data_IF_656658960748
#
_entry.id   IF_656658960748
#
_cell.length_a   1.000
_cell.length_b   1.000
_cell.length_c   1.000
_cell.angle_alpha   90.00
_cell.angle_beta   90.00
_cell.angle_gamma   90.00
#
_symmetry.space_group_name_H-M   'P 1'
#
loop_
_entity.id
_entity.type
_entity.pdbx_description
1 polymer ?
#
# COMPACT_ATOMS: atom_id res chain seq x y z
N UNK A 1 -10.26 -1.66 19.62
CA UNK A 1 -9.94 -0.22 18.47
C UNK A 1 -9.46 0.23 18.40
N UNK A 2 -8.42 0.29 17.03
CA UNK A 2 -6.56 0.71 17.04
C UNK A 2 -7.06 2.29 16.50
N UNK A 3 -6.09 3.47 17.47
CA UNK A 3 -6.58 4.46 17.62
C UNK A 3 -4.90 5.13 17.73
N UNK A 4 -4.64 6.13 17.07
CA UNK A 4 -3.33 7.01 17.01
C UNK A 4 -3.86 8.08 18.19
N UNK A 5 -3.58 8.58 19.57
CA UNK A 5 -3.57 9.23 20.27
C UNK A 5 -3.43 10.92 19.95
N UNK A 6 -4.21 11.51 20.18
CA UNK A 6 -4.68 12.87 19.99
C UNK A 6 -4.42 13.01 18.12
N UNK A 7 -4.67 12.03 17.43
CA UNK A 7 -5.15 11.92 16.04
C UNK A 7 -6.37 12.63 15.56
N UNK A 8 -6.56 13.66 15.08
CA UNK A 8 -7.47 13.94 14.35
C UNK A 8 -7.89 13.73 13.17
N UNK A 9 -8.89 12.29 12.53
CA UNK A 9 -8.93 11.80 11.41
C UNK A 9 -9.84 12.94 10.36
N UNK A 10 -9.62 13.30 9.14
CA UNK A 10 -9.86 14.21 8.52
C UNK A 10 -11.03 13.84 7.87
N UNK A 11 -12.36 14.79 7.80
CA UNK A 11 -13.66 14.38 7.13
C UNK A 11 -13.84 13.94 6.08
N UNK A 12 -13.10 13.76 4.87
CA UNK A 12 -12.92 13.14 4.01
C UNK A 12 -11.98 12.12 4.07
N UNK A 13 -12.61 11.19 3.38
CA UNK A 13 -11.77 9.28 3.28
C UNK A 13 -10.61 9.36 2.02
N UNK A 14 -10.12 10.59 1.46
CA UNK A 14 -9.63 11.01 -0.13
C UNK A 14 -8.42 9.76 0.36
N UNK A 15 -7.77 9.44 -0.45
CA UNK A 15 -6.62 8.52 -0.68
C UNK A 15 -5.96 9.54 -1.64
N UNK A 16 -4.75 9.88 -1.18
CA UNK A 16 -3.82 10.11 -2.54
C UNK A 16 -2.35 9.26 -2.66
N UNK A 17 -1.89 8.56 -3.61
CA UNK A 17 -0.75 8.15 -4.02
C UNK A 17 0.28 9.12 -2.74
N UNK A 18 1.50 8.91 -2.31
CA UNK A 18 2.55 9.27 -1.60
C UNK A 18 3.21 9.21 -2.58
N UNK A 19 3.33 8.87 -3.55
CA UNK A 19 4.44 9.34 -5.07
C UNK A 19 5.82 8.21 -4.69
N UNK A 20 5.19 7.37 -3.90
CA UNK A 20 6.52 5.85 -3.48
C UNK A 20 5.49 4.91 -4.66
N UNK A 21 5.93 4.78 -5.29
CA UNK A 21 5.87 3.01 -6.50
C UNK A 21 6.81 2.12 -5.65
N UNK A 22 6.67 1.24 -5.20
CA UNK A 22 7.24 -0.18 -4.60
C UNK A 22 6.83 -1.45 -5.38
N UNK A 23 7.86 -2.30 -5.80
CA UNK A 23 7.72 -3.61 -6.62
C UNK A 23 7.93 -4.73 -5.60
N UNK A 24 7.56 -6.29 -5.35
CA UNK A 24 7.74 -7.12 -5.00
C UNK A 24 7.32 -8.58 -5.67
N UNK A 25 8.06 -9.61 -5.60
CA UNK A 25 7.28 -10.86 -5.84
C UNK A 25 6.10 -11.54 -5.39
N UNK A 26 5.45 -12.15 -6.44
CA UNK A 26 4.32 -13.02 -5.55
C UNK A 26 5.16 -14.01 -5.45
N UNK A 27 4.25 -15.40 -4.82
CA UNK A 27 5.02 -16.67 -4.27
C UNK A 27 5.20 -17.24 -5.74
N UNK A 28 4.30 -17.13 -6.31
CA UNK A 28 4.55 -17.84 -8.14
C UNK A 28 5.28 -16.49 -8.90
N UNK A 29 6.00 -15.65 -8.54
CA UNK A 29 7.05 -15.43 -9.25
C UNK A 29 6.35 -14.06 -10.45
N UNK A 30 5.00 -13.60 -10.01
CA UNK A 30 4.61 -12.58 -11.00
C UNK A 30 4.70 -11.27 -9.88
N UNK A 31 5.07 -9.87 -10.71
CA UNK A 31 5.23 -8.54 -10.13
C UNK A 31 4.06 -8.13 -9.39
N UNK A 32 3.91 -7.57 -8.30
CA UNK A 32 2.90 -7.10 -8.16
C UNK A 32 3.20 -5.42 -7.61
N UNK A 33 2.77 -4.86 -7.50
CA UNK A 33 2.68 -3.09 -7.44
C UNK A 33 2.74 -2.79 -6.09
N UNK A 34 3.08 -1.82 -5.33
CA UNK A 34 2.69 -1.89 -3.70
C UNK A 34 2.90 -0.40 -4.07
N UNK A 35 1.93 0.29 -3.33
CA UNK A 35 1.48 1.55 -3.66
C UNK A 35 1.04 2.10 -2.03
N UNK A 36 1.64 3.43 -1.57
CA UNK A 36 1.05 3.76 -0.41
C UNK A 36 0.46 5.35 -0.33
N UNK A 37 -0.83 5.05 0.53
CA UNK A 37 -1.68 6.02 -0.08
C UNK A 37 -1.14 7.15 1.17
N UNK A 38 -1.87 8.12 1.28
CA UNK A 38 -1.86 9.57 2.43
C UNK A 38 -3.39 9.87 2.95
N UNK A 39 -3.60 10.17 3.62
CA UNK A 39 -4.55 10.70 4.49
C UNK A 39 -4.58 12.55 3.69
N UNK A 40 -5.53 13.52 4.30
CA UNK A 40 -5.17 14.54 3.87
C UNK A 40 -4.52 15.40 4.73
N UNK A 41 -4.02 14.43 5.81
CA UNK A 41 -2.48 15.51 6.81
C UNK A 41 -1.31 14.90 6.63
N UNK A 42 -1.32 14.12 5.47
CA UNK A 42 -0.36 13.18 5.34
C UNK A 42 0.90 12.05 6.11
N UNK A 43 -0.32 11.69 6.34
CA UNK A 43 -0.24 10.51 7.40
C UNK A 43 -0.16 9.13 6.89
N UNK A 44 0.04 8.50 6.84
CA UNK A 44 0.30 6.55 6.34
C UNK A 44 -1.17 6.27 6.26
N UNK A 45 -2.22 6.19 5.30
CA UNK A 45 -3.87 5.93 5.23
C UNK A 45 -3.77 4.36 4.34
N UNK A 46 -2.85 3.79 3.87
CA UNK A 46 -3.48 2.54 3.46
C UNK A 46 -2.00 1.81 2.55
N UNK A 47 -1.91 0.74 3.05
CA UNK A 47 -0.85 0.05 1.90
C UNK A 47 -1.27 -0.91 0.85
N UNK A 48 -1.41 -0.45 -0.40
CA UNK A 48 -2.49 -1.06 -1.09
C UNK A 48 -1.67 -2.09 -2.18
N UNK A 49 -1.85 -3.57 -2.47
CA UNK A 49 -0.74 -4.71 -3.03
C UNK A 49 -2.29 -4.88 -4.54
N UNK A 50 -1.30 -4.64 -5.66
CA UNK A 50 -2.17 -4.49 -7.25
C UNK A 50 -1.15 -6.00 -7.62
N UNK A 51 -2.07 -6.76 -7.96
CA UNK A 51 -1.48 -7.51 -9.21
C UNK A 51 -2.30 -7.87 -9.99
N UNK A 52 -1.80 -6.95 -11.69
CA UNK A 52 -2.01 -6.76 -12.76
C UNK A 52 -2.80 -7.87 -13.54
N UNK A 53 -2.00 -9.16 -12.94
CA UNK A 53 -2.34 -10.39 -14.24
C UNK A 53 -4.16 -11.32 -14.00
N UNK A 54 -5.17 -10.40 -12.94
CA UNK A 54 -6.21 -11.04 -12.57
C UNK A 54 -6.46 -11.91 -11.81
N UNK A 55 -5.56 -12.31 -11.35
CA UNK A 55 -5.25 -13.40 -10.73
C UNK A 55 -5.24 -13.26 -9.48
N UNK A 56 -5.98 -14.06 -8.32
CA UNK A 56 -5.49 -13.57 -6.88
C UNK A 56 -4.12 -13.62 -6.14
N UNK A 57 -4.07 -12.94 -5.26
CA UNK A 57 -2.91 -12.56 -4.26
C UNK A 57 -2.41 -13.83 -3.61
N UNK A 58 -1.27 -14.41 -3.99
CA UNK A 58 -1.47 -15.63 -3.19
C UNK A 58 -0.49 -15.79 -2.01
N UNK A 59 0.89 -14.80 -2.06
CA UNK A 59 1.65 -14.85 -0.92
C UNK A 59 2.65 -13.75 -1.15
N UNK A 60 2.69 -12.97 -1.23
CA UNK A 60 3.89 -11.97 -1.40
C UNK A 60 5.09 -11.80 -0.62
N UNK A 61 6.10 -11.85 -1.35
CA UNK A 61 7.37 -11.77 -0.73
C UNK A 61 8.22 -10.53 -0.63
N UNK A 62 7.47 -10.07 0.74
CA UNK A 62 8.66 -9.26 1.06
C UNK A 62 10.04 -8.96 0.57
N UNK A 63 10.60 -9.97 1.27
CA UNK A 63 12.32 -9.87 0.99
C UNK A 63 12.87 -9.41 -0.39
N UNK A 64 11.55 -9.06 -1.09
CA UNK A 64 12.21 -8.97 -2.39
C UNK A 64 11.76 -7.55 -2.84
N UNK A 65 11.40 -6.65 -2.11
CA UNK A 65 10.34 -5.47 -2.13
C UNK A 65 11.25 -4.25 -2.62
N UNK A 66 11.48 -3.59 -3.42
CA UNK A 66 12.01 -2.59 -3.91
C UNK A 66 11.51 -1.39 -4.30
N UNK A 67 11.79 -0.51 -3.73
CA UNK A 67 10.85 1.24 -4.05
C UNK A 67 11.91 1.76 -5.18
N UNK A 68 11.04 3.07 -6.00
CA UNK A 68 11.48 3.60 -7.09
C UNK A 68 12.28 5.04 -6.22
#
# INVERSE_FOLDING_TARGET
MFEIAGYKRPMYRGQHPFGVEGWMLDSDGVEVSVLLHVDENGRLLELELIRWDSKDLLGPRWETLRLQ
#
